data_IF_425283140486
#
_entry.id   IF_425283140486
#
_cell.length_a   1.000
_cell.length_b   1.000
_cell.length_c   1.000
_cell.angle_alpha   90.00
_cell.angle_beta   90.00
_cell.angle_gamma   90.00
#
_symmetry.space_group_name_H-M   'P 1'
#
loop_
_entity.id
_entity.type
_entity.pdbx_description
1 polymer ?
#
# COMPACT_ATOMS: atom_id res chain seq x y z
N UNK A 1 62.47 53.20 -21.60
CA UNK A 1 61.87 52.48 -20.32
C UNK A 1 60.21 52.64 -20.60
N UNK A 2 59.71 52.24 -21.37
CA UNK A 2 58.40 52.78 -22.22
C UNK A 2 57.32 51.33 -21.70
N UNK A 3 56.61 52.11 -21.09
CA UNK A 3 55.40 51.10 -19.97
C UNK A 3 54.42 50.29 -21.00
N UNK A 4 53.93 49.06 -20.30
CA UNK A 4 52.76 48.07 -20.98
C UNK A 4 51.90 49.16 -21.25
N UNK A 5 51.20 48.82 -22.46
CA UNK A 5 49.90 49.54 -22.68
C UNK A 5 48.54 48.78 -21.87
N UNK A 6 48.18 49.49 -20.97
CA UNK A 6 46.60 49.36 -20.12
C UNK A 6 45.23 48.71 -20.87
N UNK A 7 45.48 47.73 -21.01
CA UNK A 7 43.50 46.98 -21.23
C UNK A 7 43.00 47.66 -20.70
N UNK A 8 42.13 48.51 -21.42
CA UNK A 8 40.44 48.83 -20.88
C UNK A 8 39.92 47.88 -20.55
N UNK A 9 39.42 47.11 -19.13
CA UNK A 9 38.44 46.60 -18.57
C UNK A 9 37.38 47.01 -19.45
N UNK A 10 36.81 46.08 -20.02
CA UNK A 10 34.79 46.22 -20.77
C UNK A 10 34.33 46.69 -19.60
N UNK A 11 33.59 47.32 -19.68
CA UNK A 11 32.16 47.42 -18.85
C UNK A 11 31.31 46.08 -18.72
N UNK A 12 31.42 45.85 -17.62
CA UNK A 12 29.87 44.66 -17.33
C UNK A 12 28.73 44.74 -18.88
N UNK A 13 28.62 43.28 -19.57
CA UNK A 13 27.97 42.76 -20.19
C UNK A 13 26.65 42.91 -19.44
N UNK A 14 25.71 43.26 -19.31
CA UNK A 14 24.38 43.12 -18.84
C UNK A 14 23.81 42.26 -18.81
N UNK A 15 24.13 41.08 -17.06
CA UNK A 15 24.00 39.93 -17.05
C UNK A 15 22.45 39.75 -17.08
N UNK A 16 22.02 38.94 -17.91
CA UNK A 16 20.74 38.45 -18.07
C UNK A 16 20.12 37.98 -17.02
N UNK A 17 19.02 38.53 -16.88
CA UNK A 17 18.31 37.87 -15.59
C UNK A 17 18.24 35.91 -15.21
N UNK A 18 19.09 35.30 -14.58
CA UNK A 18 18.89 33.70 -14.34
C UNK A 18 17.58 33.82 -14.61
N UNK A 19 17.08 33.26 -15.40
CA UNK A 19 16.20 32.17 -15.31
C UNK A 19 15.74 31.71 -13.96
N UNK A 20 14.41 31.22 -13.62
CA UNK A 20 14.21 30.89 -12.45
C UNK A 20 14.55 29.42 -12.62
N UNK A 21 15.24 28.95 -12.05
CA UNK A 21 15.45 27.71 -11.81
C UNK A 21 13.72 27.11 -11.26
N UNK A 22 13.26 26.22 -12.27
CA UNK A 22 11.83 25.09 -12.06
C UNK A 22 12.86 24.64 -11.02
N UNK A 23 11.92 24.96 -9.82
CA UNK A 23 12.12 24.31 -8.49
C UNK A 23 11.42 22.67 -9.08
N UNK A 24 12.69 22.14 -9.27
CA UNK A 24 12.00 20.56 -8.92
C UNK A 24 11.66 20.41 -7.67
N UNK A 25 10.19 19.46 -7.60
CA UNK A 25 9.36 19.07 -6.67
C UNK A 25 10.31 18.67 -5.86
N UNK A 26 10.58 18.98 -4.45
CA UNK A 26 11.53 18.20 -3.57
C UNK A 26 10.90 16.97 -3.41
N UNK A 27 11.83 15.78 -3.82
CA UNK A 27 12.11 14.54 -3.60
C UNK A 27 10.86 14.18 -2.76
N UNK A 28 9.81 13.58 -2.99
CA UNK A 28 8.70 13.03 -2.38
C UNK A 28 9.24 11.83 -1.38
N UNK A 29 9.60 12.85 -0.06
CA UNK A 29 10.26 12.29 1.65
C UNK A 29 10.12 10.47 1.22
N UNK A 30 10.97 9.77 0.91
CA UNK A 30 11.72 8.55 0.66
C UNK A 30 11.01 7.12 1.86
N UNK A 31 9.96 7.96 3.01
CA UNK A 31 10.57 7.04 3.98
C UNK A 31 8.67 6.74 4.27
N UNK A 32 8.43 7.75 4.01
CA UNK A 32 6.45 7.80 4.21
C UNK A 32 5.88 6.62 2.99
N UNK A 33 6.86 6.79 1.80
CA UNK A 33 6.49 5.56 0.90
C UNK A 33 6.73 4.24 1.17
N UNK A 34 8.17 3.50 1.77
CA UNK A 34 8.59 2.56 1.82
C UNK A 34 7.81 1.54 2.99
N UNK A 35 7.08 1.93 3.82
CA UNK A 35 5.98 1.67 4.72
C UNK A 35 4.70 1.17 4.38
N UNK A 36 4.18 2.37 3.39
CA UNK A 36 3.16 2.20 3.04
C UNK A 36 2.29 0.70 1.85
N UNK A 37 3.58 0.42 0.64
CA UNK A 37 3.37 -0.58 -0.41
C UNK A 37 3.21 -1.82 0.37
N UNK A 38 4.56 -2.05 1.67
CA UNK A 38 4.52 -3.73 2.21
C UNK A 38 3.40 -3.55 3.34
N UNK A 39 3.42 -2.79 4.20
CA UNK A 39 2.32 -2.54 5.01
C UNK A 39 0.87 -3.35 4.28
N UNK A 40 0.56 -2.39 3.33
CA UNK A 40 -0.78 -2.61 2.14
C UNK A 40 -0.63 -4.13 1.43
N UNK A 41 0.70 -4.34 1.04
CA UNK A 41 0.39 -5.98 0.77
C UNK A 41 0.32 -6.94 1.72
N UNK A 42 1.42 -6.86 2.51
CA UNK A 42 1.16 -7.68 3.59
C UNK A 42 -0.14 -7.92 4.59
N UNK A 43 -0.70 -6.56 4.80
CA UNK A 43 -2.07 -6.18 5.65
C UNK A 43 -3.20 -7.25 4.96
N UNK A 44 -3.53 -6.72 3.37
CA UNK A 44 -4.33 -7.47 2.33
C UNK A 44 -4.09 -8.53 2.37
N UNK A 45 -3.07 -9.42 1.94
CA UNK A 45 -2.85 -10.63 2.36
C UNK A 45 -3.00 -11.81 3.64
N UNK A 46 -2.95 -11.05 4.50
CA UNK A 46 -3.20 -11.44 5.82
C UNK A 46 -4.45 -11.53 5.93
N UNK A 47 -5.57 -10.21 5.64
CA UNK A 47 -6.64 -10.00 5.67
C UNK A 47 -7.23 -10.95 4.78
N UNK A 48 -6.97 -11.33 3.87
CA UNK A 48 -7.47 -12.27 3.02
C UNK A 48 -7.26 -13.79 3.02
N UNK A 49 -5.82 -13.77 3.66
CA UNK A 49 -5.90 -15.22 4.35
C UNK A 49 -6.64 -15.38 5.52
N UNK A 50 -7.12 -14.61 6.50
CA UNK A 50 -7.62 -14.95 7.47
C UNK A 50 -9.16 -15.22 6.82
N UNK A 51 -10.06 -14.59 5.87
CA UNK A 51 -11.32 -14.94 5.32
C UNK A 51 -11.29 -16.44 5.06
N UNK A 52 -9.98 -16.67 4.58
CA UNK A 52 -9.77 -18.51 3.86
C UNK A 52 -9.88 -18.91 4.83
N UNK A 53 -8.92 -19.27 5.65
CA UNK A 53 -8.80 -19.67 6.90
C UNK A 53 -10.14 -20.01 7.80
N UNK A 54 -10.92 -18.99 8.03
CA UNK A 54 -12.58 -18.72 8.51
C UNK A 54 -12.94 -20.05 7.91
N UNK A 55 -13.47 -20.15 6.44
CA UNK A 55 -13.93 -20.68 5.51
C UNK A 55 -13.29 -22.29 5.74
N UNK A 56 -12.26 -22.38 5.73
CA UNK A 56 -11.57 -23.32 6.20
C UNK A 56 -12.19 -24.53 7.08
N UNK A 57 -11.66 -23.63 8.55
CA UNK A 57 -12.04 -23.81 9.66
C UNK A 57 -14.20 -24.20 9.63
N UNK A 58 -14.83 -23.79 9.34
CA UNK A 58 -16.02 -23.89 8.71
C UNK A 58 -16.61 -25.19 8.06
N UNK A 59 -15.51 -25.17 6.71
CA UNK A 59 -15.66 -26.81 6.52
C UNK A 59 -15.21 -27.79 6.89
N UNK A 60 -14.26 -27.37 7.41
CA UNK A 60 -14.30 -29.52 8.67
C UNK A 60 -14.81 -29.28 9.70
N UNK A 61 -15.46 -27.89 10.25
CA UNK A 61 -16.54 -28.22 10.82
C UNK A 61 -17.62 -29.06 10.98
N UNK A 62 -18.13 -28.56 9.33
CA UNK A 62 -19.54 -28.83 9.22
C UNK A 62 -19.19 -30.64 8.43
N UNK A 63 -17.89 -30.75 7.91
CA UNK A 63 -16.99 -32.01 7.60
C UNK A 63 -17.40 -33.36 8.64
N UNK A 64 -17.10 -32.95 9.93
CA UNK A 64 -17.10 -33.90 10.90
C UNK A 64 -18.78 -33.62 12.04
N UNK A 65 -19.68 -32.98 11.04
CA UNK A 65 -20.58 -32.59 11.84
C UNK A 65 -21.19 -33.93 12.58
N UNK A 66 -21.17 -34.77 12.56
CA UNK A 66 -21.53 -36.47 13.18
C UNK A 66 -21.10 -36.32 14.46
N UNK A 67 -19.86 -35.91 14.63
CA UNK A 67 -19.53 -35.82 16.34
C UNK A 67 -19.31 -34.21 16.38
N UNK A 68 -20.27 -33.92 17.45
CA UNK A 68 -20.62 -32.45 17.80
C UNK A 68 -19.40 -32.37 18.85
N UNK A 69 -18.89 -32.80 19.57
CA UNK A 69 -17.95 -31.95 20.14
C UNK A 69 -16.65 -31.62 19.36
N UNK A 70 -15.91 -32.36 18.51
CA UNK A 70 -15.43 -32.11 17.49
C UNK A 70 -15.61 -30.61 16.36
N UNK A 71 -17.27 -30.88 16.13
CA UNK A 71 -18.01 -29.84 15.26
C UNK A 71 -17.77 -28.66 16.29
N UNK A 72 -17.85 -28.73 17.31
CA UNK A 72 -17.32 -27.49 17.90
C UNK A 72 -16.48 -26.94 18.09
N UNK A 73 -15.04 -27.69 17.94
CA UNK A 73 -14.00 -27.31 18.51
C UNK A 73 -13.27 -26.72 17.22
N UNK A 74 -13.97 -26.85 16.12
CA UNK A 74 -13.39 -26.34 14.97
C UNK A 74 -14.61 -25.46 14.47
N UNK A 75 -15.71 -25.58 14.85
CA UNK A 75 -17.30 -24.25 14.58
C UNK A 75 -17.22 -23.18 14.88
N UNK A 76 -17.07 -23.19 16.28
CA UNK A 76 -16.47 -22.14 17.38
C UNK A 76 -15.74 -21.22 17.12
N UNK A 77 -14.42 -21.08 16.97
CA UNK A 77 -13.13 -20.47 16.64
C UNK A 77 -13.61 -19.96 14.89
N UNK A 78 -14.06 -20.75 13.90
CA UNK A 78 -14.08 -20.18 12.59
C UNK A 78 -15.38 -19.33 12.78
N UNK A 79 -16.40 -19.42 13.37
CA UNK A 79 -17.65 -17.89 13.60
C UNK A 79 -16.96 -17.23 14.49
N UNK A 80 -16.29 -16.95 15.56
CA UNK A 80 -15.33 -16.14 15.71
C UNK A 80 -14.64 -15.26 15.45
N UNK A 81 -13.82 -15.79 13.92
CA UNK A 81 -12.95 -15.29 12.98
C UNK A 81 -13.75 -14.94 12.03
N UNK A 82 -14.87 -15.30 11.55
CA UNK A 82 -15.69 -14.69 10.56
C UNK A 82 -16.33 -13.38 11.46
N UNK A 83 -17.05 -13.32 12.90
CA UNK A 83 -17.56 -12.16 13.13
C UNK A 83 -15.88 -11.30 13.47
N UNK A 84 -15.27 -11.39 13.82
CA UNK A 84 -14.31 -10.19 13.70
C UNK A 84 -13.93 -9.53 12.51
N UNK A 85 -13.68 -10.61 11.61
CA UNK A 85 -13.38 -9.84 10.02
C UNK A 85 -14.01 -9.42 9.26
N UNK A 86 -15.61 -9.77 9.45
CA UNK A 86 -16.79 -8.79 9.46
C UNK A 86 -16.51 -7.34 9.60
N UNK A 87 -16.28 -7.31 10.93
CA UNK A 87 -16.21 -6.01 11.36
C UNK A 87 -14.94 -4.86 11.28
N UNK A 88 -13.84 -5.72 10.98
CA UNK A 88 -12.85 -5.17 10.59
C UNK A 88 -12.40 -5.45 9.16
N UNK A 89 -13.30 -5.97 8.47
CA UNK A 89 -12.66 -5.42 6.84
C UNK A 89 -13.43 -4.16 6.53
N UNK A 90 -14.44 -4.16 6.72
CA UNK A 90 -14.71 -2.45 6.16
C UNK A 90 -13.90 -1.51 6.56
N UNK A 91 -12.96 -1.33 7.40
CA UNK A 91 -12.03 -0.50 7.96
C UNK A 91 -10.27 -0.83 7.42
N UNK A 92 -9.92 -1.80 7.20
CA UNK A 92 -8.82 -2.44 7.08
C UNK A 92 -8.97 -2.79 5.62
N UNK A 93 -9.60 -2.95 4.35
CA UNK A 93 -9.87 -2.87 3.26
C UNK A 93 -9.47 -1.37 2.62
N UNK A 94 -10.27 -0.72 3.00
CA UNK A 94 -10.29 0.58 2.58
C UNK A 94 -8.81 1.14 2.77
N UNK A 95 -8.10 0.89 4.33
CA UNK A 95 -6.68 1.56 4.30
C UNK A 95 -5.71 1.04 3.96
N UNK A 96 -6.00 -0.40 3.81
CA UNK A 96 -5.01 -0.79 2.58
C UNK A 96 -4.64 0.00 1.33
N UNK A 97 -6.08 0.00 0.64
CA UNK A 97 -6.53 0.18 -0.58
C UNK A 97 -5.84 2.02 -0.59
N UNK A 98 -6.25 2.33 0.22
CA UNK A 98 -5.52 3.93 0.07
C UNK A 98 -3.96 4.12 0.28
N UNK A 99 -3.44 3.37 1.05
CA UNK A 99 -2.02 3.12 1.29
C UNK A 99 -1.41 2.51 0.20
N UNK A 100 -2.14 1.27 -0.81
CA UNK A 100 -1.69 1.16 -1.93
C UNK A 100 -1.72 2.31 -3.07
N UNK A 101 -2.66 2.91 -2.98
CA UNK A 101 -3.01 4.03 -3.93
C UNK A 101 -2.18 5.20 -3.99
N UNK A 102 -1.57 5.73 -2.87
CA UNK A 102 -0.71 6.10 -2.82
C UNK A 102 1.13 6.18 -3.02
N UNK A 103 1.43 4.35 -2.75
CA UNK A 103 2.68 4.15 -3.75
C UNK A 103 2.47 3.81 -4.99
N UNK A 104 1.49 3.84 -5.68
CA UNK A 104 1.38 3.87 -7.35
C UNK A 104 1.75 5.24 -7.88
N UNK A 105 2.10 6.26 -7.54
CA UNK A 105 2.73 7.28 -8.01
C UNK A 105 4.64 7.50 -7.52
N UNK A 106 4.70 6.13 -7.36
CA UNK A 106 6.52 6.11 -7.09
C UNK A 106 6.83 5.46 -8.76
N UNK A 107 8.45 5.98 -8.58
CA UNK A 107 8.71 5.51 -9.86
C UNK A 107 9.96 4.28 -10.02
N UNK A 108 10.05 3.61 -9.01
CA UNK A 108 10.35 2.25 -8.51
C UNK A 108 9.02 0.98 -8.86
N UNK A 109 9.58 0.27 -9.85
CA UNK A 109 9.23 -0.56 -10.66
C UNK A 109 8.39 -1.50 -10.26
N UNK A 110 8.85 -2.07 -9.06
CA UNK A 110 8.98 -2.71 -8.18
C UNK A 110 7.60 -2.52 -6.83
N UNK A 111 8.43 -1.32 -6.65
CA UNK A 111 6.86 -1.09 -5.82
C UNK A 111 5.32 -0.90 -6.13
N UNK A 112 5.72 0.03 -7.15
CA UNK A 112 4.53 -0.13 -7.97
C UNK A 112 3.27 -1.33 -8.28
N UNK A 113 4.62 -2.39 -8.83
CA UNK A 113 3.81 -3.71 -8.46
C UNK A 113 3.25 -4.02 -7.50
N UNK A 114 4.25 -4.21 -6.60
CA UNK A 114 3.45 -4.18 -5.39
C UNK A 114 2.26 -4.05 -4.86
N UNK A 115 1.93 -2.47 -4.93
CA UNK A 115 0.94 -1.08 -4.99
C UNK A 115 -0.20 -1.74 -5.65
N UNK A 116 0.09 -2.40 -6.84
CA UNK A 116 -1.10 -2.69 -7.77
C UNK A 116 -1.76 -4.14 -6.90
N UNK A 117 -0.78 -4.93 -6.20
CA UNK A 117 -1.03 -6.54 -5.68
C UNK A 117 -1.87 -6.05 -4.74
N UNK A 118 -1.22 -5.12 -3.41
CA UNK A 118 -2.10 -4.93 -2.34
C UNK A 118 -3.38 -4.63 -2.83
N UNK A 119 -3.61 -3.76 -3.57
CA UNK A 119 -4.90 -2.64 -3.88
C UNK A 119 -5.84 -3.89 -4.61
N UNK A 120 -5.59 -4.95 -5.37
CA UNK A 120 -6.18 -6.11 -5.76
C UNK A 120 -6.49 -7.07 -4.74
N UNK A 121 -5.77 -6.96 -3.77
CA UNK A 121 -5.89 -7.83 -2.42
C UNK A 121 -7.44 -7.55 -1.59
N UNK A 122 -7.14 -6.08 -1.77
CA UNK A 122 -7.73 -5.39 -0.51
C UNK A 122 -9.16 -5.55 -1.41
N UNK A 123 -9.07 -5.06 -2.56
CA UNK A 123 -10.45 -4.82 -3.28
C UNK A 123 -11.09 -6.62 -3.01
N UNK A 124 -10.36 -7.72 -2.98
CA UNK A 124 -10.75 -8.88 -3.08
C UNK A 124 -11.11 -9.57 -1.55
N UNK A 125 -10.63 -8.76 -0.97
CA UNK A 125 -11.12 -9.15 0.71
C UNK A 125 -12.63 -8.32 1.07
N UNK A 126 -13.11 -7.82 0.42
CA UNK A 126 -14.29 -7.05 0.63
C UNK A 126 -15.35 -8.09 -0.43
N UNK A 127 -14.68 -8.90 -1.03
CA UNK A 127 -16.03 -9.91 -1.62
C UNK A 127 -16.86 -11.33 -0.71
N UNK A 128 -16.52 -11.68 0.47
CA UNK A 128 -17.20 -12.36 1.23
C UNK A 128 -18.14 -11.36 2.17
N UNK A 129 -17.73 -10.00 2.23
CA UNK A 129 -19.18 -9.19 3.00
C UNK A 129 -19.85 -8.72 2.35
N UNK A 130 -19.89 -8.98 0.91
CA UNK A 130 -21.00 -8.60 -0.11
C UNK A 130 -21.62 -9.79 -0.91
N UNK A 131 -21.24 -11.03 -1.20
CA UNK A 131 -21.19 -12.08 -1.49
C UNK A 131 -22.55 -13.36 -0.82
N UNK A 132 -21.69 -12.60 0.48
CA UNK A 132 -22.70 -13.66 2.42
C UNK A 132 -23.57 -12.43 2.97
N UNK A 133 -23.83 -11.41 2.81
CA UNK A 133 -24.70 -10.59 2.94
C UNK A 133 -25.04 -9.46 2.57
#
# INVERSE_FOLDING_TARGET
MDQPSIDPHFPNEPQRPAEPKESEPPPRRGLAGVFNEKLALWGSANLLGSWALGYLILLIADSIASDIEEAYLFGLPGIFIFMVLRFTTPFLAPLFAFLALASLSSDVPERKRNAIIALVLSIATVIPNVAYF
#
